data_IF_093093767782
#
_entry.id   IF_093093767782
#
_cell.length_a   1.000
_cell.length_b   1.000
_cell.length_c   1.000
_cell.angle_alpha   90.00
_cell.angle_beta   90.00
_cell.angle_gamma   90.00
#
_symmetry.space_group_name_H-M   'P 1'
#
loop_
_entity.id
_entity.type
_entity.pdbx_description
1 polymer ?
#
# COMPACT_ATOMS: atom_id res chain seq x y z
N UNK A 1 -21.83 4.69 48.36
CA UNK A 1 -20.35 4.96 47.68
C UNK A 1 -19.75 4.10 46.38
N UNK A 2 -19.80 5.07 45.62
CA UNK A 2 -19.01 4.20 44.09
C UNK A 2 -17.52 4.38 43.84
N UNK A 3 -17.04 3.60 44.13
CA UNK A 3 -15.53 3.46 43.80
C UNK A 3 -15.61 3.58 41.94
N UNK A 4 -15.19 4.59 41.90
CA UNK A 4 -14.62 4.75 40.22
C UNK A 4 -13.22 4.12 40.21
N UNK A 5 -13.53 3.12 38.55
CA UNK A 5 -12.23 2.21 38.45
C UNK A 5 -11.92 2.90 37.36
N UNK A 6 -10.60 3.68 37.56
CA UNK A 6 -9.77 4.01 36.73
C UNK A 6 -9.18 3.14 35.78
N UNK A 7 -9.52 2.97 34.39
CA UNK A 7 -9.03 2.19 33.22
C UNK A 7 -7.18 2.58 33.28
N UNK A 8 -6.90 1.98 33.85
CA UNK A 8 -5.61 1.39 33.23
C UNK A 8 -4.97 1.60 31.77
N UNK A 9 -3.80 2.28 31.97
CA UNK A 9 -3.36 2.89 31.16
C UNK A 9 -2.66 1.49 30.76
N UNK A 10 -2.38 1.00 29.45
CA UNK A 10 -1.77 0.21 28.52
C UNK A 10 -0.16 0.12 29.04
N UNK A 11 0.00 -1.08 29.97
CA UNK A 11 1.24 -1.24 30.54
C UNK A 11 2.23 -1.28 28.91
N UNK A 12 3.07 -0.61 28.80
CA UNK A 12 4.24 -0.59 27.62
C UNK A 12 4.80 -2.29 27.68
N UNK A 13 4.42 -3.10 26.69
CA UNK A 13 4.75 -3.96 26.48
C UNK A 13 6.24 -4.30 26.72
N UNK A 14 6.84 -4.31 27.77
CA UNK A 14 8.58 -4.61 27.30
C UNK A 14 8.94 -5.86 26.97
N UNK A 15 9.64 -5.57 26.06
CA UNK A 15 10.25 -6.71 25.40
C UNK A 15 11.05 -7.90 25.87
N UNK A 16 11.86 -7.93 27.02
CA UNK A 16 11.81 -8.49 28.73
C UNK A 16 10.98 -9.35 29.18
N UNK A 17 9.56 -8.63 29.56
CA UNK A 17 8.79 -9.56 30.13
C UNK A 17 8.24 -10.64 28.96
N UNK A 18 8.20 -10.43 27.88
CA UNK A 18 7.89 -10.90 26.63
C UNK A 18 8.66 -12.35 26.65
N UNK A 19 10.28 -11.86 26.57
CA UNK A 19 11.09 -12.89 26.43
C UNK A 19 11.23 -13.70 27.98
N UNK A 20 10.93 -13.50 29.23
CA UNK A 20 10.56 -14.17 30.02
C UNK A 20 9.41 -14.84 29.82
N UNK A 21 8.12 -14.51 29.43
CA UNK A 21 7.02 -14.96 29.36
C UNK A 21 7.33 -16.43 28.45
N UNK A 22 7.91 -16.36 27.56
CA UNK A 22 8.27 -17.35 26.94
C UNK A 22 9.32 -18.35 27.25
N UNK A 23 10.10 -17.87 28.30
CA UNK A 23 11.34 -19.00 29.03
C UNK A 23 10.48 -20.09 29.85
N UNK A 24 9.58 -19.22 30.55
CA UNK A 24 8.54 -19.54 31.19
C UNK A 24 7.45 -20.41 30.78
N UNK A 25 7.46 -20.91 29.37
CA UNK A 25 6.38 -21.11 28.40
C UNK A 25 4.70 -21.44 29.46
N UNK A 26 4.94 -19.71 29.17
CA UNK A 26 3.37 -18.75 29.31
C UNK A 26 2.91 -18.54 28.41
N UNK A 27 4.01 -18.39 27.25
CA UNK A 27 3.57 -17.70 25.38
C UNK A 27 4.14 -17.88 25.03
N UNK A 28 3.03 -18.41 23.52
CA UNK A 28 3.38 -19.16 22.33
C UNK A 28 4.44 -18.84 21.81
N UNK A 29 5.58 -19.67 21.27
CA UNK A 29 6.61 -18.70 20.47
C UNK A 29 6.38 -17.69 19.32
N UNK A 30 5.12 -18.26 18.62
CA UNK A 30 4.88 -17.35 17.58
C UNK A 30 3.83 -16.09 18.09
N UNK A 31 3.10 -16.15 19.45
CA UNK A 31 2.54 -15.05 19.48
C UNK A 31 3.71 -14.03 20.29
N UNK A 32 4.60 -14.45 21.09
CA UNK A 32 5.65 -13.56 21.52
C UNK A 32 6.01 -12.73 20.19
N UNK A 33 6.75 -13.51 19.48
CA UNK A 33 7.52 -13.12 18.67
C UNK A 33 6.80 -11.83 17.59
N UNK A 34 5.34 -12.14 17.47
CA UNK A 34 4.44 -11.46 17.28
C UNK A 34 4.49 -9.95 18.40
N UNK A 35 4.23 -10.21 19.15
CA UNK A 35 4.34 -8.99 20.27
C UNK A 35 5.59 -8.26 20.42
N UNK A 36 6.68 -9.15 20.41
CA UNK A 36 7.91 -8.05 20.27
C UNK A 36 8.24 -7.57 19.08
N UNK A 37 7.89 -8.08 17.53
CA UNK A 37 7.96 -7.52 16.07
C UNK A 37 7.21 -6.10 16.55
N UNK A 38 5.92 -5.50 16.69
CA UNK A 38 5.04 -4.19 16.82
C UNK A 38 5.09 -4.05 17.78
N UNK A 39 6.54 -4.20 18.76
CA UNK A 39 6.53 -3.22 20.13
C UNK A 39 7.26 -1.99 19.63
N UNK A 40 6.68 -0.80 20.12
CA UNK A 40 7.44 0.31 20.06
C UNK A 40 9.05 0.13 20.11
N UNK A 41 9.46 -0.25 21.63
CA UNK A 41 10.80 -0.44 21.41
C UNK A 41 11.38 -1.24 19.94
N UNK A 42 11.00 -1.88 19.40
CA UNK A 42 11.51 -2.44 18.27
C UNK A 42 11.50 -1.65 17.08
N UNK A 43 10.20 -0.51 16.71
CA UNK A 43 9.91 0.17 16.11
C UNK A 43 10.73 1.57 16.24
N UNK A 44 11.52 2.13 17.65
CA UNK A 44 11.96 3.01 17.74
C UNK A 44 13.74 2.89 17.93
N UNK A 45 14.32 1.68 17.58
CA UNK A 45 15.33 0.64 16.93
C UNK A 45 15.36 0.90 15.28
N UNK A 46 14.45 1.12 14.25
CA UNK A 46 14.68 1.51 13.01
C UNK A 46 15.76 2.02 12.65
N UNK A 47 16.73 1.44 12.07
CA UNK A 47 17.44 2.53 11.08
C UNK A 47 18.03 1.67 9.79
N UNK A 48 18.72 2.69 8.61
CA UNK A 48 18.99 2.00 7.73
C UNK A 48 19.83 0.98 7.98
N UNK A 49 19.47 0.15 7.47
CA UNK A 49 20.52 -2.03 6.94
C UNK A 49 21.57 -1.48 5.79
N UNK A 50 20.90 -1.08 4.67
CA UNK A 50 21.59 -0.41 3.60
C UNK A 50 20.83 0.05 2.76
N UNK A 51 21.70 -0.04 1.47
CA UNK A 51 21.14 0.60 -0.03
C UNK A 51 21.52 -0.61 -0.80
N UNK A 52 20.44 -0.79 -1.97
CA UNK A 52 20.82 -1.30 -2.93
C UNK A 52 20.70 -0.73 -4.03
N UNK A 53 21.75 -1.02 -4.87
CA UNK A 53 22.15 -0.10 -6.43
C UNK A 53 22.30 -0.98 -7.09
N UNK A 54 21.59 -0.68 -8.36
CA UNK A 54 21.73 -1.32 -9.52
C UNK A 54 20.66 -0.66 -10.66
N UNK A 55 19.42 0.69 -10.67
CA UNK A 55 19.07 0.94 -11.35
C UNK A 55 19.35 2.13 -11.91
N UNK A 56 19.00 2.35 -12.76
CA UNK A 56 19.67 3.63 -13.84
C UNK A 56 18.61 5.28 -13.36
N UNK A 57 17.42 4.67 -13.13
CA UNK A 57 16.02 5.82 -12.90
C UNK A 57 15.85 5.93 -11.40
N UNK A 58 14.62 6.23 -11.51
CA UNK A 58 14.07 6.70 -9.98
C UNK A 58 13.26 5.40 -10.13
N UNK A 59 13.09 4.81 -8.76
CA UNK A 59 12.83 3.11 -8.00
C UNK A 59 11.64 3.29 -7.70
N UNK A 60 10.66 3.15 -9.13
CA UNK A 60 8.94 3.62 -8.51
C UNK A 60 8.30 2.57 -7.53
N UNK A 61 8.76 1.58 -7.35
CA UNK A 61 8.39 0.43 -6.32
C UNK A 61 9.31 -0.68 -6.08
N UNK A 62 8.81 -1.29 -4.33
CA UNK A 62 9.53 -2.18 -4.50
C UNK A 62 8.46 -3.26 -3.91
N UNK A 63 8.81 -4.40 -3.61
CA UNK A 63 7.90 -5.34 -3.00
C UNK A 63 8.33 -6.79 -2.76
N UNK A 64 8.51 -6.94 -2.19
CA UNK A 64 8.54 -8.74 -1.36
C UNK A 64 7.75 -9.49 -1.70
N UNK A 65 8.12 -10.75 -2.00
CA UNK A 65 7.60 -11.85 -2.22
C UNK A 65 6.80 -12.93 -1.55
N UNK A 66 6.10 -13.76 -1.19
CA UNK A 66 5.20 -13.75 0.22
C UNK A 66 5.96 -14.47 1.34
N UNK A 67 7.21 -14.95 0.72
CA UNK A 67 7.89 -15.67 1.60
C UNK A 67 8.68 -14.60 2.49
N UNK A 68 8.99 -13.53 1.80
CA UNK A 68 9.78 -12.36 2.33
C UNK A 68 11.37 -12.35 1.89
N UNK A 69 12.03 -13.71 1.70
CA UNK A 69 13.52 -13.63 1.17
C UNK A 69 13.63 -13.15 -0.21
N UNK A 70 13.06 -12.81 -1.00
CA UNK A 70 13.05 -11.92 -2.35
C UNK A 70 12.21 -10.70 -2.27
N UNK A 71 13.13 -9.44 -2.64
CA UNK A 71 12.71 -8.54 -3.01
C UNK A 71 12.46 -8.07 -4.48
N UNK A 72 11.43 -7.78 -4.96
CA UNK A 72 11.28 -7.12 -6.30
C UNK A 72 11.66 -5.60 -6.40
N UNK A 73 12.08 -5.14 -7.35
CA UNK A 73 12.41 -3.53 -7.66
C UNK A 73 11.66 -3.16 -9.61
N UNK A 74 11.16 -2.47 -9.46
CA UNK A 74 11.09 -1.60 -11.01
C UNK A 74 11.54 -0.27 -10.92
N UNK A 75 11.72 0.44 -12.38
CA UNK A 75 12.27 1.45 -12.17
C UNK A 75 11.62 2.53 -13.15
N UNK A 76 11.79 3.77 -14.01
CA UNK A 76 12.30 4.29 -15.04
C UNK A 76 12.98 3.94 -16.00
N UNK A 77 13.91 2.83 -15.50
CA UNK A 77 15.09 2.42 -16.52
C UNK A 77 14.40 1.41 -17.23
N UNK A 78 13.48 1.08 -17.22
CA UNK A 78 12.79 -0.19 -17.53
C UNK A 78 12.96 -1.70 -17.26
N UNK A 79 13.82 -1.88 -16.11
CA UNK A 79 14.28 -2.98 -16.26
C UNK A 79 13.30 -3.20 -14.38
N UNK A 80 13.52 -5.10 -14.48
CA UNK A 80 12.90 -5.68 -13.03
C UNK A 80 14.45 -5.91 -12.45
N UNK A 81 14.68 -5.79 -11.26
CA UNK A 81 15.32 -6.44 -10.46
C UNK A 81 14.93 -7.29 -9.32
N UNK A 82 15.67 -8.39 -9.59
CA UNK A 82 15.04 -9.36 -7.84
C UNK A 82 16.38 -9.39 -7.01
N UNK A 83 15.98 -9.09 -5.53
CA UNK A 83 17.27 -9.10 -4.88
C UNK A 83 17.42 -10.07 -3.89
N UNK A 84 18.39 -10.30 -3.63
CA UNK A 84 18.64 -11.07 -2.35
C UNK A 84 19.10 -10.00 -1.83
N UNK A 85 18.06 -9.62 -0.84
CA UNK A 85 18.14 -8.33 -0.22
C UNK A 85 19.05 -8.36 1.25
N UNK A 86 18.93 -9.58 2.04
CA UNK A 86 19.70 -9.58 3.48
C UNK A 86 21.37 -9.51 2.49
N UNK A 87 21.56 -10.45 1.34
CA UNK A 87 22.92 -10.62 1.39
C UNK A 87 23.20 -8.90 0.59
N UNK A 88 22.26 -8.07 0.35
CA UNK A 88 22.62 -7.10 -0.69
C UNK A 88 22.55 -7.16 -2.39
N UNK A 89 22.80 -8.16 -2.73
CA UNK A 89 23.08 -8.79 -3.98
C UNK A 89 21.90 -8.88 -5.05
N UNK A 90 22.71 -8.28 -6.44
CA UNK A 90 21.51 -8.76 -7.48
C UNK A 90 21.32 -10.37 -7.69
N UNK A 91 20.18 -10.54 -7.67
CA UNK A 91 19.45 -12.04 -7.83
C UNK A 91 19.55 -12.10 -9.66
N UNK A 92 19.11 -11.00 -9.94
CA UNK A 92 18.15 -11.48 -11.62
C UNK A 92 18.16 -10.27 -12.00
N UNK A 93 18.93 -9.39 -13.26
CA UNK A 93 18.20 -8.57 -13.71
C UNK A 93 17.63 -8.76 -15.31
N UNK A 94 16.42 -8.00 -15.53
CA UNK A 94 15.76 -8.51 -16.68
C UNK A 94 14.77 -6.85 -17.36
N UNK A 95 15.07 -6.85 -19.11
CA UNK A 95 14.47 -5.94 -19.17
C UNK A 95 13.13 -6.51 -19.45
N UNK A 96 11.91 -5.83 -18.77
CA UNK A 96 10.71 -6.09 -18.68
C UNK A 96 9.47 -5.96 -20.13
N UNK A 97 9.97 -5.84 -21.13
CA UNK A 97 9.30 -5.34 -22.34
C UNK A 97 8.34 -3.90 -22.39
N UNK A 98 8.15 -2.92 -21.02
CA UNK A 98 7.92 -2.15 -21.31
C UNK A 98 8.52 -0.61 -21.65
N UNK A 99 8.12 0.36 -22.66
CA UNK A 99 8.69 1.20 -23.46
C UNK A 99 8.87 2.57 -22.44
N UNK A 100 8.22 2.75 -21.37
CA UNK A 100 8.17 3.83 -20.52
C UNK A 100 8.52 3.16 -19.21
N UNK A 101 8.49 4.06 -18.09
CA UNK A 101 8.58 4.09 -16.76
C UNK A 101 7.44 2.84 -15.94
N UNK A 102 8.09 2.08 -15.62
CA UNK A 102 7.32 0.76 -14.97
C UNK A 102 7.09 1.22 -13.15
N UNK A 103 5.89 1.25 -12.85
CA UNK A 103 5.33 1.81 -11.88
C UNK A 103 5.16 0.63 -11.01
N UNK A 104 4.28 -0.41 -11.24
CA UNK A 104 4.78 -1.16 -10.07
C UNK A 104 5.18 -2.58 -10.80
N UNK A 105 5.42 -3.55 -10.17
CA UNK A 105 5.93 -4.94 -9.98
C UNK A 105 5.77 -5.38 -8.73
N UNK A 106 5.12 -7.36 -9.42
CA UNK A 106 4.69 -8.08 -7.84
C UNK A 106 5.20 -9.34 -8.51
N UNK A 107 5.57 -9.98 -7.65
CA UNK A 107 5.57 -11.73 -7.96
C UNK A 107 4.06 -12.38 -7.51
N UNK A 108 3.64 -12.61 -8.47
CA UNK A 108 2.46 -13.71 -7.64
C UNK A 108 2.71 -15.17 -6.70
N UNK A 109 1.91 -14.59 -6.39
CA UNK A 109 2.02 -16.12 -4.95
C UNK A 109 1.60 -17.44 -5.32
N UNK A 110 2.94 -18.42 -4.73
CA UNK A 110 2.36 -19.84 -5.55
C UNK A 110 3.02 -20.32 -6.27
N UNK A 111 3.64 -19.20 -7.19
CA UNK A 111 4.51 -19.41 -8.32
C UNK A 111 6.21 -19.91 -8.54
N UNK A 112 6.24 -20.41 -7.52
CA UNK A 112 7.74 -20.51 -6.82
C UNK A 112 8.83 -19.28 -7.34
N UNK A 113 8.43 -18.16 -6.92
CA UNK A 113 8.96 -17.13 -7.43
C UNK A 113 8.89 -16.72 -8.88
N UNK A 114 8.72 -17.92 -9.79
CA UNK A 114 8.97 -17.88 -10.98
C UNK A 114 7.73 -16.75 -12.11
N UNK A 115 6.74 -16.04 -11.60
CA UNK A 115 5.92 -15.07 -12.42
C UNK A 115 6.15 -14.09 -11.89
N UNK A 116 6.25 -12.95 -12.48
CA UNK A 116 6.20 -11.41 -12.21
C UNK A 116 5.02 -10.54 -13.10
N UNK A 117 4.40 -9.77 -12.30
CA UNK A 117 3.36 -9.12 -12.98
C UNK A 117 4.37 -7.80 -12.86
N UNK A 118 3.63 -7.01 -14.14
CA UNK A 118 4.39 -5.60 -14.24
C UNK A 118 3.33 -4.71 -15.00
N UNK A 119 3.07 -3.29 -14.43
CA UNK A 119 2.53 -2.37 -15.08
C UNK A 119 3.04 -1.08 -15.64
N UNK A 120 2.96 -0.15 -16.07
CA UNK A 120 3.65 1.01 -16.54
C UNK A 120 3.05 2.02 -17.19
N UNK A 121 3.84 3.11 -17.29
CA UNK A 121 3.28 4.61 -18.25
C UNK A 121 3.12 4.16 -18.97
N UNK A 122 3.35 3.19 -20.19
CA UNK A 122 3.23 2.57 -21.52
C UNK A 122 1.25 2.27 -21.79
N UNK A 123 1.25 2.45 -20.57
CA UNK A 123 -0.28 1.43 -20.44
C UNK A 123 -0.47 -0.17 -20.62
N UNK A 124 0.67 -0.32 -20.80
CA UNK A 124 0.43 -1.63 -20.43
C UNK A 124 0.56 -2.68 -19.36
N UNK A 125 -0.10 -4.04 -19.88
CA UNK A 125 -0.04 -5.22 -18.49
C UNK A 125 1.06 -6.35 -18.94
N UNK A 126 1.84 -6.29 -18.19
CA UNK A 126 3.01 -7.35 -18.65
C UNK A 126 3.01 -8.76 -17.67
N UNK A 127 3.37 -9.57 -17.88
CA UNK A 127 3.83 -10.86 -16.84
C UNK A 127 5.54 -10.78 -17.40
N UNK A 128 6.26 -11.10 -17.13
CA UNK A 128 7.65 -12.26 -16.85
C UNK A 128 7.39 -13.54 -16.01
N UNK A 129 7.65 -14.36 -16.73
CA UNK A 129 8.04 -15.91 -16.84
C UNK A 129 9.66 -16.04 -16.69
N UNK A 130 9.96 -16.29 -15.44
CA UNK A 130 11.32 -16.87 -14.99
C UNK A 130 11.43 -18.44 -15.73
N UNK A 131 12.50 -18.97 -16.28
CA UNK A 131 12.56 -20.07 -16.70
C UNK A 131 14.12 -20.91 -15.82
N UNK A 132 13.84 -22.22 -15.99
CA UNK A 132 15.16 -22.83 -15.62
C UNK A 132 16.24 -22.44 -16.08
N UNK A 133 17.36 -21.73 -15.80
CA UNK A 133 18.39 -21.53 -16.12
C UNK A 133 18.23 -20.04 -16.69
N UNK A 134 17.21 -19.23 -15.57
CA UNK A 134 17.71 -17.56 -15.68
C UNK A 134 17.16 -16.70 -16.49
N UNK A 135 16.60 -17.17 -17.72
CA UNK A 135 16.19 -16.12 -18.89
C UNK A 135 14.77 -16.25 -18.21
N UNK A 136 14.05 -15.18 -18.75
CA UNK A 136 13.25 -14.20 -18.62
C UNK A 136 12.19 -14.25 -19.82
N UNK A 137 10.81 -14.67 -19.81
CA UNK A 137 10.17 -14.41 -21.24
C UNK A 137 9.36 -13.36 -20.79
N UNK A 138 8.94 -12.32 -21.49
CA UNK A 138 7.79 -11.29 -20.86
C UNK A 138 7.16 -11.89 -22.46
N UNK A 139 5.68 -11.04 -21.78
CA UNK A 139 4.71 -11.37 -22.50
C UNK A 139 3.48 -10.63 -22.18
N UNK A 140 2.81 -9.55 -23.18
CA UNK A 140 2.04 -8.79 -22.57
C UNK A 140 0.14 -9.73 -22.43
N UNK A 141 0.07 -8.96 -21.74
CA UNK A 141 -1.51 -9.54 -21.01
C UNK A 141 -2.96 -8.59 -21.28
N UNK A 142 -2.37 -7.58 -21.53
CA UNK A 142 -3.43 -6.57 -21.28
C UNK A 142 -2.70 -5.04 -21.74
N UNK A 143 -3.91 -4.09 -21.98
CA UNK A 143 -3.22 -2.72 -21.68
C UNK A 143 -5.03 -1.79 -22.06
N UNK A 144 -4.25 -0.64 -21.53
CA UNK A 144 -5.14 0.10 -20.89
C UNK A 144 -4.73 1.28 -22.09
N UNK A 145 -5.68 2.52 -22.21
CA UNK A 145 -5.37 3.88 -22.90
C UNK A 145 -4.50 5.07 -22.25
N UNK A 146 -4.18 4.88 -21.26
CA UNK A 146 -3.35 5.39 -20.34
C UNK A 146 -2.40 4.60 -19.40
N UNK A 147 -1.90 5.66 -18.51
CA UNK A 147 -0.72 5.42 -17.33
C UNK A 147 -1.62 4.34 -16.62
N UNK A 148 -1.10 2.97 -16.53
CA UNK A 148 -1.11 2.41 -15.40
C UNK A 148 -0.21 2.44 -13.99
N UNK A 149 -0.71 2.63 -12.79
CA UNK A 149 0.20 3.24 -11.55
C UNK A 149 0.28 1.96 -10.26
N UNK A 150 -0.74 0.87 -10.40
CA UNK A 150 -1.02 -0.10 -9.32
C UNK A 150 -2.20 -0.94 -10.42
N UNK A 151 -1.59 -2.48 -9.60
CA UNK A 151 -2.53 -3.34 -9.79
C UNK A 151 -2.32 -4.12 -8.23
N UNK A 152 -3.49 -5.36 -7.82
CA UNK A 152 -3.57 -5.48 -7.10
C UNK A 152 -3.87 -6.91 -7.19
N UNK A 153 -3.39 -7.95 -6.70
CA UNK A 153 -3.32 -9.33 -6.86
C UNK A 153 -4.24 -9.88 -5.68
N UNK A 154 -5.21 -10.93 -6.28
CA UNK A 154 -5.97 -11.76 -5.44
C UNK A 154 -5.56 -12.68 -4.16
N UNK A 155 -5.68 -12.56 -2.78
CA UNK A 155 -5.36 -13.17 -1.74
C UNK A 155 -5.35 -14.77 -1.87
N UNK A 156 -4.61 -15.56 -2.09
CA UNK A 156 -4.54 -16.85 -2.24
C UNK A 156 -4.54 -17.27 -3.44
N UNK A 157 -4.97 -16.56 -4.59
CA UNK A 157 -4.36 -16.84 -5.52
C UNK A 157 -3.48 -16.49 -6.87
N UNK A 158 -2.55 -17.47 -7.16
CA UNK A 158 -1.90 -17.39 -8.01
C UNK A 158 -1.65 -17.13 -9.38
N UNK A 159 -2.67 -16.81 -10.08
CA UNK A 159 -3.45 -16.38 -11.50
C UNK A 159 -3.93 -15.34 -11.43
N UNK A 160 -4.83 -14.70 -10.20
CA UNK A 160 -5.68 -13.50 -10.06
C UNK A 160 -5.57 -12.50 -9.98
N UNK A 161 -5.11 -11.31 -10.68
CA UNK A 161 -4.61 -9.84 -10.30
C UNK A 161 -5.99 -9.33 -11.10
N UNK A 162 -5.65 -7.59 -11.04
CA UNK A 162 -6.49 -6.47 -11.36
C UNK A 162 -5.70 -5.30 -11.55
N UNK A 163 -5.59 -5.12 -12.74
CA UNK A 163 -4.91 -3.37 -12.83
C UNK A 163 -6.15 -1.82 -13.06
N UNK A 164 -5.55 -0.88 -12.38
CA UNK A 164 -6.32 0.46 -12.72
C UNK A 164 -5.62 1.53 -13.52
N UNK A 165 -5.83 2.35 -14.22
CA UNK A 165 -5.25 3.37 -15.03
C UNK A 165 -5.93 4.50 -15.09
N UNK A 166 -5.21 5.58 -15.45
CA UNK A 166 -5.87 6.86 -16.09
C UNK A 166 -7.02 7.55 -17.00
N UNK A 167 -7.05 6.19 -17.61
CA UNK A 167 -8.30 5.50 -18.31
C UNK A 167 -9.23 5.90 -17.84
N UNK A 168 -9.56 5.51 -15.98
CA UNK A 168 -10.54 4.74 -15.31
C UNK A 168 -11.31 3.77 -15.55
N UNK A 169 -10.18 2.73 -16.30
CA UNK A 169 -10.49 1.70 -16.77
C UNK A 169 -10.36 1.00 -15.36
N UNK A 170 -11.20 -0.48 -14.93
CA UNK A 170 -10.68 -1.61 -14.35
C UNK A 170 -10.58 -3.00 -14.78
N UNK A 171 -9.34 -3.76 -14.91
CA UNK A 171 -9.43 -4.90 -15.53
C UNK A 171 -9.06 -5.94 -14.73
N UNK A 172 -9.55 -6.88 -15.45
CA UNK A 172 -9.45 -8.29 -14.63
C UNK A 172 -8.88 -9.38 -15.04
N UNK A 173 -7.76 -9.97 -14.68
CA UNK A 173 -6.62 -10.89 -15.56
C UNK A 173 -6.61 -12.36 -14.87
N UNK A 174 -6.97 -13.09 -15.60
CA UNK A 174 -6.92 -14.73 -15.35
C UNK A 174 -5.56 -15.29 -16.13
N UNK A 175 -3.97 -15.28 -15.66
CA UNK A 175 -3.22 -15.85 -16.34
C UNK A 175 -3.85 -17.49 -17.02
N UNK A 176 -4.79 -18.11 -16.75
CA UNK A 176 -5.00 -19.17 -17.15
C UNK A 176 -5.52 -18.94 -18.52
N UNK A 177 -5.87 -17.97 -19.04
CA UNK A 177 -6.79 -17.09 -20.04
C UNK A 177 -5.96 -16.38 -21.08
N UNK A 178 -6.26 -16.56 -21.59
CA UNK A 178 -4.94 -15.58 -22.79
C UNK A 178 -5.66 -13.82 -23.19
N UNK A 179 -6.50 -13.58 -22.20
CA UNK A 179 -7.21 -12.64 -22.24
C UNK A 179 -7.40 -11.59 -21.14
N UNK A 180 -7.81 -10.17 -20.91
CA UNK A 180 -7.88 -9.53 -20.26
C UNK A 180 -9.36 -9.35 -19.79
N UNK A 181 -10.65 -9.35 -18.96
CA UNK A 181 -11.52 -9.27 -18.91
C UNK A 181 -11.39 -7.47 -18.30
N UNK A 182 -12.42 -6.54 -19.21
CA UNK A 182 -12.49 -5.24 -19.03
C UNK A 182 -13.67 -5.06 -17.81
N UNK A 183 -13.55 -4.55 -16.61
CA UNK A 183 -14.86 -4.91 -15.93
C UNK A 183 -15.44 -3.97 -15.96
N UNK A 184 -15.08 -2.24 -15.55
CA UNK A 184 -16.28 -0.94 -15.73
C UNK A 184 -14.87 0.21 -16.05
N UNK A 185 -15.43 1.23 -16.47
CA UNK A 185 -14.81 2.74 -16.16
C UNK A 185 -15.55 3.28 -15.03
N UNK A 186 -14.89 4.55 -14.16
CA UNK A 186 -15.18 4.49 -13.27
C UNK A 186 -14.82 6.45 -13.95
N UNK A 187 -16.50 6.67 -13.34
CA UNK A 187 -17.01 7.78 -13.71
C UNK A 187 -17.40 8.94 -12.15
N UNK A 188 -16.74 9.95 -12.57
CA UNK A 188 -17.27 11.12 -11.22
C UNK A 188 -18.75 10.91 -10.81
N UNK A 189 -18.44 11.30 -9.51
CA UNK A 189 -19.98 11.50 -9.27
C UNK A 189 -20.48 12.87 -9.43
N UNK A 190 -19.98 13.88 -9.66
CA UNK A 190 -20.78 15.05 -10.03
C UNK A 190 -20.13 15.44 -11.60
N UNK A 191 -19.54 14.41 -11.91
CA UNK A 191 -19.89 14.99 -13.60
C UNK A 191 -19.66 13.49 -14.02
N UNK A 192 -20.71 12.99 -14.81
CA UNK A 192 -20.84 10.90 -14.98
C UNK A 192 -20.42 11.18 -16.15
N UNK A 193 -19.97 12.09 -16.85
CA UNK A 193 -18.98 11.70 -18.41
C UNK A 193 -17.69 11.98 -17.99
N UNK A 194 -17.47 12.33 -16.87
CA UNK A 194 -15.99 12.63 -16.44
C UNK A 194 -15.16 11.84 -15.90
N UNK A 195 -14.54 10.53 -16.85
CA UNK A 195 -13.57 9.76 -16.17
C UNK A 195 -12.60 10.41 -15.29
N UNK A 196 -12.92 8.97 -14.11
CA UNK A 196 -11.98 9.51 -12.83
C UNK A 196 -10.60 8.63 -13.24
N UNK A 197 -9.60 9.16 -12.95
CA UNK A 197 -8.11 9.19 -13.70
C UNK A 197 -7.22 7.74 -12.08
N UNK A 198 -7.62 6.56 -12.60
CA UNK A 198 -7.35 5.86 -11.22
C UNK A 198 -6.13 5.79 -11.17
N UNK A 199 -5.40 6.14 -9.44
CA UNK A 199 -3.85 5.92 -9.17
C UNK A 199 -3.51 4.66 -8.29
N UNK A 200 -4.62 4.25 -7.97
CA UNK A 200 -4.91 2.78 -6.85
C UNK A 200 -5.84 1.84 -6.50
N UNK A 201 -5.50 1.31 -6.32
CA UNK A 201 -6.21 -0.41 -6.15
C UNK A 201 -5.59 -1.20 -4.84
N UNK A 202 -6.67 -1.49 -3.99
CA UNK A 202 -6.69 -2.43 -3.29
C UNK A 202 -7.35 -3.15 -2.98
N UNK A 203 -7.30 -4.78 -3.03
CA UNK A 203 -8.12 -5.85 -2.52
C UNK A 203 -8.23 -5.95 -1.00
N UNK A 204 -9.14 -6.38 -0.48
CA UNK A 204 -9.38 -6.60 1.38
C UNK A 204 -8.81 -8.09 1.27
N UNK A 205 -7.85 -8.20 2.37
CA UNK A 205 -6.97 -9.67 2.26
C UNK A 205 -8.10 -10.31 2.85
N UNK A 206 -9.16 -10.06 4.06
CA UNK A 206 -10.07 -11.19 4.48
C UNK A 206 -10.85 -11.90 3.93
N UNK A 207 -11.67 -10.83 2.86
CA UNK A 207 -12.34 -10.98 1.67
C UNK A 207 -12.40 -10.41 0.45
N UNK A 208 -11.31 -11.19 -0.08
CA UNK A 208 -11.06 -11.15 -1.40
C UNK A 208 -11.82 -10.36 -2.52
N UNK A 209 -13.23 -10.64 -2.08
CA UNK A 209 -14.37 -10.08 -3.38
C UNK A 209 -14.28 -8.77 -3.17
N UNK A 210 -13.59 -7.92 -2.37
CA UNK A 210 -13.83 -6.78 -2.35
C UNK A 210 -12.74 -6.04 -2.81
N UNK A 211 -12.84 -4.56 -3.38
CA UNK A 211 -11.71 -4.26 -3.36
C UNK A 211 -12.34 -2.95 -3.79
N UNK A 212 -11.13 -1.92 -3.51
CA UNK A 212 -11.09 0.07 -3.42
C UNK A 212 -10.35 0.26 -4.70
N UNK A 213 -10.57 1.14 -4.99
CA UNK A 213 -10.01 2.30 -6.16
C UNK A 213 -10.09 3.75 -5.48
N UNK A 214 -9.20 4.38 -5.81
CA UNK A 214 -9.23 5.83 -5.85
C UNK A 214 -8.35 6.20 -6.66
N UNK A 215 -8.54 7.53 -6.88
CA UNK A 215 -7.68 8.58 -7.80
C UNK A 215 -7.94 9.93 -8.12
N UNK A 216 -8.15 10.73 -9.15
CA UNK A 216 -8.57 11.92 -9.46
C UNK A 216 -9.48 12.58 -9.02
N UNK A 217 -10.19 12.53 -8.16
CA UNK A 217 -11.25 12.86 -7.21
C UNK A 217 -10.58 11.89 -5.45
N UNK A 218 -11.83 12.68 -5.00
CA UNK A 218 -11.81 12.55 -3.37
C UNK A 218 -12.04 11.41 -2.88
N UNK A 219 -13.19 10.68 -3.64
CA UNK A 219 -13.78 9.19 -3.31
C UNK A 219 -13.00 7.88 -3.38
N UNK A 220 -12.59 7.70 -2.48
CA UNK A 220 -12.14 5.82 -2.65
C UNK A 220 -13.66 5.01 -3.08
N UNK A 221 -13.81 4.30 -3.86
CA UNK A 221 -14.75 3.42 -3.78
C UNK A 221 -14.99 1.84 -3.85
N UNK A 222 -15.59 1.72 -2.77
CA UNK A 222 -15.28 0.05 -2.81
C UNK A 222 -16.52 -0.91 -3.29
N UNK A 223 -15.92 -2.44 -3.87
CA UNK A 223 -16.64 -2.70 -5.35
C UNK A 223 -16.50 -4.48 -5.01
N UNK A 224 -17.47 -5.24 -4.97
CA UNK A 224 -17.92 -6.52 -4.63
C UNK A 224 -17.93 -7.29 -6.29
N UNK A 225 -16.76 -7.73 -6.47
CA UNK A 225 -16.21 -8.74 -7.65
C UNK A 225 -17.29 -9.62 -7.90
N UNK A 226 -18.14 -9.95 -7.00
CA UNK A 226 -19.24 -11.07 -7.25
C UNK A 226 -20.57 -10.65 -8.22
N UNK A 227 -20.87 -8.98 -8.36
CA UNK A 227 -21.95 -8.31 -8.63
C UNK A 227 -21.48 -8.06 -10.58
N UNK A 228 -19.98 -8.22 -10.71
CA UNK A 228 -20.02 -8.12 -12.23
C UNK A 228 -19.70 -9.50 -13.11
N UNK A 229 -20.19 -10.72 -12.28
CA UNK A 229 -20.56 -11.98 -12.66
C UNK A 229 -22.03 -12.28 -12.79
N UNK A 230 -22.83 -11.36 -11.77
CA UNK A 230 -23.95 -12.09 -12.16
C UNK A 230 -25.11 -11.58 -13.07
N UNK A 231 -25.24 -10.66 -13.49
CA UNK A 231 -25.91 -9.49 -14.35
C UNK A 231 -25.71 -8.62 -15.46
N UNK A 232 -26.48 -8.66 -16.49
CA UNK A 232 -26.73 -7.99 -17.61
C UNK A 232 -27.12 -6.10 -17.11
N UNK A 233 -27.41 -5.79 -15.36
CA UNK A 233 -28.33 -4.90 -15.19
C UNK A 233 -27.62 -3.53 -15.39
N UNK A 234 -28.26 -2.25 -15.23
CA UNK A 234 -27.58 -1.26 -15.61
C UNK A 234 -26.97 -0.69 -13.98
N UNK A 235 -26.77 -1.39 -12.82
CA UNK A 235 -26.29 -0.70 -12.16
C UNK A 235 -24.58 -1.39 -11.61
N UNK A 236 -23.55 -2.23 -12.66
CA UNK A 236 -22.66 -2.63 -12.43
C UNK A 236 -21.87 -1.72 -12.00
N UNK A 237 -22.03 -0.58 -12.46
CA UNK A 237 -20.80 0.35 -12.60
C UNK A 237 -20.50 1.21 -10.96
N UNK A 238 -21.84 1.06 -9.92
CA UNK A 238 -22.34 1.80 -8.80
C UNK A 238 -21.18 0.97 -7.63
N UNK A 239 -20.37 1.43 -7.37
CA UNK A 239 -20.14 1.15 -5.75
C UNK A 239 -20.85 0.22 -4.73
N UNK A 240 -20.47 -0.48 -4.05
CA UNK A 240 -20.84 -0.78 -2.53
C UNK A 240 -20.85 -0.13 -1.68
N UNK A 241 -20.37 1.03 -1.77
CA UNK A 241 -19.79 1.96 -0.63
C UNK A 241 -18.53 3.13 -1.18
N UNK A 242 -18.68 4.32 -0.62
CA UNK A 242 -17.53 5.35 -0.63
C UNK A 242 -17.31 5.90 0.32
N UNK A 243 -16.10 6.20 0.58
CA UNK A 243 -15.47 6.83 1.66
C UNK A 243 -14.76 8.47 1.27
N UNK A 244 -14.83 9.33 2.16
CA UNK A 244 -14.29 10.57 2.00
C UNK A 244 -14.37 11.11 3.59
N UNK A 245 -12.87 11.76 3.59
CA UNK A 245 -13.36 12.62 4.81
C UNK A 245 -14.62 13.49 4.51
N UNK A 246 -15.01 14.70 5.54
CA UNK A 246 -16.05 15.61 5.28
C UNK A 246 -16.24 16.38 4.64
N UNK A 247 -15.19 16.66 5.14
CA UNK A 247 -14.64 18.42 4.62
C UNK A 247 -13.87 18.27 3.30
N UNK A 248 -14.16 17.49 2.88
CA UNK A 248 -13.31 16.72 1.21
C UNK A 248 -14.49 16.68 0.77
N UNK A 249 -15.76 16.41 1.11
CA UNK A 249 -17.10 16.26 0.11
C UNK A 249 -17.39 17.58 -1.03
N UNK A 250 -17.82 16.70 -2.41
CA UNK A 250 -17.71 17.51 -3.35
C UNK A 250 -16.72 18.74 -3.49
N UNK A 251 -15.43 18.62 -2.66
CA UNK A 251 -14.48 20.11 -2.65
C UNK A 251 -13.87 19.59 -4.25
N UNK A 252 -13.57 18.20 -4.74
CA UNK A 252 -13.22 18.62 -5.98
C UNK A 252 -11.25 18.90 -6.76
N UNK A 253 -10.85 19.38 -5.21
CA UNK A 253 -9.50 19.86 -5.27
C UNK A 253 -8.67 18.54 -4.72
N UNK A 254 -8.40 17.58 -4.14
CA UNK A 254 -7.74 16.60 -3.76
C UNK A 254 -7.88 15.32 -4.62
N UNK A 255 -6.70 14.68 -4.23
CA UNK A 255 -6.57 13.01 -5.61
C UNK A 255 -6.23 12.12 -4.46
N UNK A 256 -6.86 10.79 -4.53
CA UNK A 256 -6.41 9.74 -3.87
C UNK A 256 -4.56 8.88 -4.37
N UNK A 257 -3.57 9.07 -3.49
CA UNK A 257 -2.74 8.15 -4.57
C UNK A 257 -2.13 6.89 -4.24
N UNK A 258 -2.88 6.75 -2.95
CA UNK A 258 -2.35 5.83 -2.12
C UNK A 258 -3.22 5.03 -1.60
N UNK A 259 -4.10 3.64 -1.52
CA UNK A 259 -4.67 2.99 -0.39
C UNK A 259 -4.39 1.84 -0.40
N UNK A 260 -4.66 1.47 1.03
CA UNK A 260 -4.34 -0.20 2.31
C UNK A 260 -5.23 -0.81 2.30
N UNK A 261 -4.90 -1.74 2.79
CA UNK A 261 -6.24 -2.25 3.82
C UNK A 261 -5.53 -2.94 4.85
N UNK A 262 -6.12 -2.67 5.99
CA UNK A 262 -5.66 -3.41 7.19
C UNK A 262 -5.91 -4.77 7.35
N UNK A 263 -5.48 -5.93 8.26
CA UNK A 263 -6.10 -7.18 8.56
C UNK A 263 -7.71 -6.86 9.28
N UNK A 264 -7.76 -5.89 9.84
CA UNK A 264 -9.06 -5.26 10.24
C UNK A 264 -10.00 -4.93 9.48
N UNK A 265 -9.60 -5.13 8.51
CA UNK A 265 -10.86 -4.37 7.34
C UNK A 265 -11.20 -2.86 7.31
N UNK A 266 -9.94 -1.91 7.74
CA UNK A 266 -10.06 -0.69 7.76
C UNK A 266 -9.17 -0.35 6.32
N UNK A 267 -9.47 0.79 5.81
CA UNK A 267 -9.22 1.49 4.34
C UNK A 267 -8.39 2.22 5.10
N UNK A 268 -6.86 2.47 4.37
CA UNK A 268 -5.63 3.68 4.97
C UNK A 268 -5.75 4.12 3.21
N UNK A 269 -5.72 5.43 3.61
CA UNK A 269 -6.52 6.48 1.99
C UNK A 269 -5.16 7.64 2.16
N UNK A 270 -4.50 7.71 1.39
CA UNK A 270 -3.33 8.77 1.13
C UNK A 270 -4.17 10.08 -0.04
N UNK A 271 -3.60 11.00 0.10
CA UNK A 271 -4.59 12.34 -0.48
C UNK A 271 -3.46 13.39 -0.59
N UNK A 272 -3.41 13.38 -1.77
CA UNK A 272 -2.34 15.00 -2.55
C UNK A 272 -2.73 16.11 -1.90
N UNK A 273 -2.03 17.15 -1.14
CA UNK A 273 -2.29 18.06 -0.42
C UNK A 273 -2.99 18.25 0.95
N UNK A 274 -3.24 16.90 0.99
CA UNK A 274 -4.54 16.82 2.25
C UNK A 274 -3.15 15.32 2.91
N UNK A 275 -4.13 15.48 4.09
CA UNK A 275 -3.80 14.03 5.36
C UNK A 275 -3.94 12.46 4.54
N UNK A 276 -3.20 11.72 5.35
CA UNK A 276 -3.63 10.36 5.15
C UNK A 276 -4.53 9.84 6.69
N UNK A 277 -5.77 9.29 5.78
CA UNK A 277 -6.78 8.89 6.63
C UNK A 277 -7.60 8.08 6.60
N UNK A 278 -7.53 7.02 7.40
CA UNK A 278 -8.34 5.50 8.36
C UNK A 278 -8.94 5.81 7.91
N UNK A 279 -10.15 5.06 7.72
CA UNK A 279 -11.66 4.54 7.81
C UNK A 279 -11.96 2.90 7.90
N UNK A 280 -13.01 3.21 8.93
CA UNK A 280 -13.38 2.12 9.67
C UNK A 280 -15.00 1.50 8.76
N UNK A 281 -15.05 0.45 8.30
CA UNK A 281 -16.14 -0.15 7.29
C UNK A 281 -17.45 0.38 7.18
N UNK A 282 -17.94 1.15 8.73
CA UNK A 282 -19.07 2.09 9.18
C UNK A 282 -19.40 3.64 8.86
N UNK A 283 -18.04 3.46 8.26
CA UNK A 283 -17.52 5.07 8.15
C UNK A 283 -18.08 5.96 6.44
N UNK A 284 -18.70 4.55 5.89
CA UNK A 284 -19.17 4.58 4.68
C UNK A 284 -20.12 5.96 4.66
N UNK A 285 -20.27 6.39 3.41
CA UNK A 285 -21.23 7.16 2.58
C UNK A 285 -22.27 6.65 1.38
N UNK A 286 -22.10 5.23 1.63
CA UNK A 286 -22.74 5.07 0.60
C UNK A 286 -22.62 5.25 -0.61
N UNK A 287 -23.56 4.34 -1.98
CA UNK A 287 -23.23 4.26 -3.26
C UNK A 287 -23.26 5.36 -4.00
N UNK A 288 -23.34 6.63 -3.48
CA UNK A 288 -23.40 7.99 -4.25
C UNK A 288 -23.85 8.87 -3.21
N UNK A 289 -22.25 9.46 -2.78
CA UNK A 289 -22.06 10.52 -1.74
C UNK A 289 -22.59 11.93 -2.29
N UNK A 290 -22.92 12.34 -3.39
CA UNK A 290 -23.35 13.27 -4.02
C UNK A 290 -25.29 13.59 -3.58
N UNK A 291 -25.38 12.50 -3.73
CA UNK A 291 -27.07 12.66 -3.77
C UNK A 291 -27.49 12.39 -2.03
N UNK A 292 -26.77 12.06 -1.15
CA UNK A 292 -26.76 12.27 0.16
C UNK A 292 -27.10 13.39 0.68
N UNK A 293 -27.79 13.31 1.47
CA UNK A 293 -28.38 15.02 2.19
C UNK A 293 -27.17 15.38 3.22
N UNK A 294 -26.74 16.64 3.46
CA UNK A 294 -25.45 16.92 4.42
C UNK A 294 -25.89 16.85 5.77
N UNK A 295 -27.30 16.46 6.06
CA UNK A 295 -27.49 16.18 7.43
C UNK A 295 -26.84 14.75 8.04
N UNK A 296 -27.48 13.68 6.69
CA UNK A 296 -26.64 12.81 7.32
C UNK A 296 -25.41 12.39 7.44
N UNK A 297 -24.44 13.64 6.95
CA UNK A 297 -22.88 13.44 7.19
C UNK A 297 -22.18 13.76 8.87
N UNK A 298 -23.86 15.15 9.25
CA UNK A 298 -23.06 15.06 10.80
C UNK A 298 -22.98 14.11 12.13
N UNK A 299 -23.65 12.85 11.43
CA UNK A 299 -23.70 11.72 12.27
C UNK A 299 -22.72 10.71 11.96
N UNK A 300 -21.82 10.80 10.94
CA UNK A 300 -20.91 9.91 10.95
C UNK A 300 -19.56 10.27 11.82
N UNK A 301 -19.09 8.71 12.36
CA UNK A 301 -17.92 9.29 12.78
C UNK A 301 -16.50 10.11 12.00
N UNK A 302 -15.86 10.81 12.33
CA UNK A 302 -14.69 10.91 11.99
C UNK A 302 -13.57 10.34 11.65
N UNK A 303 -13.08 9.89 10.34
CA UNK A 303 -11.75 8.99 10.13
C UNK A 303 -10.45 9.51 11.17
N UNK A 304 -9.78 8.57 11.63
CA UNK A 304 -8.09 8.67 12.07
C UNK A 304 -7.88 9.39 11.28
N UNK A 305 -7.07 10.32 11.22
CA UNK A 305 -5.87 11.30 10.78
C UNK A 305 -4.43 11.52 11.03
N UNK A 306 -3.18 11.01 9.70
CA UNK A 306 -2.10 11.50 10.12
C UNK A 306 -1.15 12.48 9.65
N UNK A 307 -0.55 13.21 10.26
CA UNK A 307 -0.63 14.61 9.82
C UNK A 307 1.37 14.94 9.96
N UNK A 308 1.90 15.74 8.82
CA UNK A 308 3.69 16.19 8.72
C UNK A 308 3.40 15.51 7.76
N UNK A 309 3.31 14.37 6.68
CA UNK A 309 3.93 14.71 5.38
C UNK A 309 3.36 15.38 4.56
N UNK A 310 4.27 15.61 3.11
CA UNK A 310 3.81 16.34 2.14
C UNK A 310 3.42 15.28 1.00
N UNK A 311 2.47 15.17 0.73
CA UNK A 311 2.36 14.67 -0.61
C UNK A 311 1.36 15.53 -1.36
N UNK A 312 2.38 16.09 -2.46
CA UNK A 312 1.94 17.32 -4.02
C UNK A 312 2.60 16.95 -5.07
N UNK A 313 3.55 16.12 -5.08
CA UNK A 313 4.55 15.86 -6.08
C UNK A 313 4.53 14.69 -7.34
N UNK A 314 4.31 13.37 -6.55
CA UNK A 314 3.90 12.33 -6.88
C UNK A 314 3.50 11.47 -6.53
N UNK A 315 2.81 10.29 -7.07
CA UNK A 315 1.97 9.18 -6.47
C UNK A 315 2.71 8.01 -5.17
N UNK A 316 2.18 8.99 -3.79
CA UNK A 316 3.09 7.83 -3.46
C UNK A 316 2.17 6.68 -2.55
N UNK A 317 2.82 5.66 -1.89
CA UNK A 317 2.13 4.31 -1.67
C UNK A 317 1.98 4.59 0.19
N UNK A 318 0.77 4.17 0.34
CA UNK A 318 0.63 4.13 2.34
C UNK A 318 0.39 2.63 2.48
N UNK A 319 1.11 2.17 3.89
CA UNK A 319 0.76 1.40 4.16
C UNK A 319 0.72 1.08 5.63
N UNK A 320 0.19 -0.42 6.04
CA UNK A 320 0.40 -0.69 7.42
C UNK A 320 1.86 -1.29 8.10
N UNK A 321 2.25 -1.20 9.06
CA UNK A 321 3.70 -1.56 9.60
C UNK A 321 3.45 -2.06 11.40
N UNK A 322 4.10 -3.44 11.26
CA UNK A 322 3.57 -4.35 12.26
C UNK A 322 2.91 -5.55 12.27
N UNK A 323 3.04 -6.93 12.99
CA UNK A 323 2.41 -7.68 12.75
C UNK A 323 0.39 -7.77 12.81
N UNK A 324 0.19 -6.72 13.30
CA UNK A 324 -1.12 -6.52 14.04
C UNK A 324 -1.43 -5.21 13.34
N UNK A 325 -0.60 -4.67 12.03
CA UNK A 325 -0.91 -3.32 11.91
C UNK A 325 -1.06 -2.19 12.86
N UNK A 326 0.06 -2.20 13.73
CA UNK A 326 0.31 -1.52 14.85
C UNK A 326 0.49 0.46 14.62
N UNK A 327 0.82 -0.12 13.38
CA UNK A 327 1.50 1.72 13.00
C UNK A 327 0.92 1.77 11.40
N UNK A 328 1.53 3.02 10.78
CA UNK A 328 0.61 3.54 9.63
C UNK A 328 2.22 4.23 9.18
N UNK A 329 2.35 4.14 7.89
CA UNK A 329 3.08 4.33 7.18
C UNK A 329 3.13 4.94 5.61
N UNK A 330 4.11 5.73 6.00
CA UNK A 330 4.17 7.11 4.59
C UNK A 330 5.02 7.31 4.18
N UNK A 331 5.52 7.74 2.32
CA UNK A 331 6.67 8.37 1.96
C UNK A 331 5.95 10.00 1.93
N UNK A 332 7.15 10.70 2.21
CA UNK A 332 6.67 12.17 1.89
C UNK A 332 7.82 12.70 0.33
N UNK A 333 7.25 14.25 0.28
CA UNK A 333 7.79 14.99 -0.40
C UNK A 333 9.28 15.51 -0.19
N UNK A 334 9.16 15.32 0.96
CA UNK A 334 10.94 15.85 2.06
C UNK A 334 11.74 14.89 1.86
N UNK A 335 11.22 13.66 1.18
CA UNK A 335 12.38 12.51 1.23
C UNK A 335 12.63 11.49 2.85
N UNK A 336 11.56 11.73 3.63
CA UNK A 336 11.53 11.58 4.71
C UNK A 336 10.24 9.89 4.45
N UNK A 337 10.74 9.11 5.71
CA UNK A 337 9.52 8.17 5.59
C UNK A 337 9.06 8.28 7.36
N UNK A 338 7.70 8.50 6.93
CA UNK A 338 7.00 8.93 8.53
C UNK A 338 6.21 7.69 8.83
N UNK A 339 6.35 7.21 10.04
CA UNK A 339 5.15 6.44 10.91
C UNK A 339 4.61 6.61 12.11
N UNK A 340 3.47 6.64 12.32
CA UNK A 340 2.91 6.68 12.90
C UNK A 340 2.03 5.60 13.98
N UNK A 341 1.78 5.96 15.02
CA UNK A 341 0.93 4.84 15.78
C UNK A 341 -0.90 4.91 15.43
N UNK A 342 -1.09 4.05 14.85
CA UNK A 342 -2.47 3.43 14.12
C UNK A 342 -3.62 4.07 15.01
N UNK A 343 -3.50 3.62 16.79
CA UNK A 343 -4.20 4.26 17.21
C UNK A 343 -3.81 5.76 17.63
N UNK A 344 -4.57 6.62 17.66
CA UNK A 344 -4.02 8.39 18.41
C UNK A 344 -3.68 8.54 16.92
N UNK A 345 -3.13 8.85 16.09
CA UNK A 345 -2.02 9.71 15.00
C UNK A 345 -1.24 10.04 15.46
N UNK A 346 -0.39 9.21 16.41
CA UNK A 346 0.66 10.08 17.22
C UNK A 346 1.93 10.00 15.99
N UNK A 347 2.65 10.76 15.70
CA UNK A 347 4.21 10.17 15.02
C UNK A 347 5.11 9.78 15.81
N UNK A 348 5.34 8.38 15.67
CA UNK A 348 6.95 7.76 16.06
C UNK A 348 7.96 8.33 15.54
N UNK A 349 7.86 8.19 14.36
CA UNK A 349 9.36 8.33 13.95
C UNK A 349 9.19 9.00 12.39
N UNK A 350 10.47 9.78 11.99
CA UNK A 350 10.46 10.39 11.21
C UNK A 350 12.12 9.54 10.60
N UNK A 351 12.18 8.98 9.34
CA UNK A 351 13.28 8.71 9.00
C UNK A 351 13.91 9.04 7.40
N UNK A 352 15.06 9.34 7.23
CA UNK A 352 15.42 9.94 6.42
C UNK A 352 15.66 9.29 5.27
N UNK A 353 14.99 9.09 4.34
CA UNK A 353 14.60 7.96 2.70
C UNK A 353 15.63 8.31 2.25
N UNK A 354 15.15 9.09 1.28
CA UNK A 354 15.82 9.77 -0.35
C UNK A 354 16.23 11.34 -0.20
N UNK A 355 17.08 11.60 -0.99
CA UNK A 355 17.01 13.17 -0.73
C UNK A 355 16.39 13.96 -0.92
N UNK A 356 14.97 13.22 -2.02
CA UNK A 356 13.71 14.19 -2.30
C UNK A 356 12.64 13.80 -1.95
N UNK A 357 12.16 12.60 -2.70
CA UNK A 357 10.65 11.62 -2.54
C UNK A 357 10.77 10.12 -2.26
N UNK A 358 10.18 10.44 -1.45
CA UNK A 358 9.88 8.73 -1.15
C UNK A 358 8.53 8.00 -1.59
N UNK A 359 8.48 7.27 -2.18
CA UNK A 359 7.25 6.87 -3.16
C UNK A 359 6.51 5.79 -2.80
N UNK A 360 7.45 4.70 -2.62
CA UNK A 360 7.16 3.91 -1.85
C UNK A 360 7.70 2.99 -0.79
N UNK A 361 6.64 2.16 -0.07
CA UNK A 361 7.15 1.72 1.16
C UNK A 361 6.43 0.50 1.30
N UNK A 362 7.22 -0.64 1.35
CA UNK A 362 7.20 -1.98 1.57
C UNK A 362 7.75 -2.57 2.79
N UNK A 363 6.38 -3.00 4.00
CA UNK A 363 7.13 -3.72 4.89
C UNK A 363 7.35 -5.27 4.57
N UNK A 364 8.07 -5.65 5.64
CA UNK A 364 8.11 -7.29 5.00
C UNK A 364 7.20 -8.11 5.58
N UNK A 365 6.49 -9.00 5.17
CA UNK A 365 5.63 -9.55 5.35
C UNK A 365 5.28 -10.52 6.50
N UNK A 366 6.64 -10.67 7.56
CA UNK A 366 6.95 -11.91 8.57
C UNK A 366 7.80 -11.09 9.99
N UNK A 367 8.90 -10.16 9.82
CA UNK A 367 9.53 -9.33 10.30
C UNK A 367 9.09 -7.91 10.37
N UNK A 368 10.11 -7.16 11.66
CA UNK A 368 9.63 -5.96 11.84
C UNK A 368 10.84 -5.07 10.50
N UNK A 369 10.74 -5.26 9.15
CA UNK A 369 12.03 -4.67 8.38
C UNK A 369 11.29 -3.93 7.55
N UNK A 370 11.49 -3.51 6.75
CA UNK A 370 11.12 -2.28 5.71
C UNK A 370 11.92 -2.01 4.75
N UNK A 371 11.37 -1.99 3.12
CA UNK A 371 12.28 -1.23 2.19
C UNK A 371 11.06 -0.05 1.72
N UNK A 372 12.27 1.02 1.39
CA UNK A 372 12.00 2.08 1.04
C UNK A 372 12.18 2.18 -0.54
N UNK A 373 11.48 3.44 -1.59
CA UNK A 373 11.70 3.35 -2.80
C UNK A 373 11.52 5.43 -3.46
N UNK A 374 12.00 5.57 -3.86
CA UNK A 374 11.48 6.90 -4.69
C UNK A 374 12.28 7.18 -5.74
N UNK A 375 13.18 8.93 -6.18
CA UNK A 375 13.42 9.21 -6.95
C UNK A 375 14.81 9.02 -6.81
N UNK A 376 15.09 8.71 -5.15
CA UNK A 376 17.02 7.92 -6.03
C UNK A 376 16.73 6.48 -6.72
N UNK A 377 17.60 6.50 -7.48
CA UNK A 377 18.13 5.34 -7.86
C UNK A 377 18.29 4.27 -7.08
N UNK A 378 18.36 4.03 -5.62
CA UNK A 378 17.97 3.02 -5.19
C UNK A 378 17.28 2.95 -3.94
N UNK A 379 17.17 1.46 -3.49
CA UNK A 379 16.31 0.97 -2.64
C UNK A 379 17.00 1.14 -0.92
N UNK A 380 16.74 1.52 -0.05
CA UNK A 380 16.71 1.68 1.01
C UNK A 380 16.23 0.56 1.77
N UNK A 381 17.02 -0.20 2.85
CA UNK A 381 16.38 -1.41 3.73
C UNK A 381 16.46 -0.44 4.92
N UNK A 382 15.58 -1.20 5.88
CA UNK A 382 15.49 -0.78 7.15
C UNK A 382 15.48 -2.02 8.22
N UNK A 383 15.70 -1.95 9.43
CA UNK A 383 15.92 -2.85 10.19
C UNK A 383 16.48 -2.17 12.19
N UNK A 384 15.35 -3.12 12.48
CA UNK A 384 15.73 -2.30 14.08
C UNK A 384 17.08 -2.87 14.77
N UNK A 385 17.82 -2.41 13.84
CA UNK A 385 19.62 -2.62 14.16
C UNK A 385 20.26 -1.18 15.37
N UNK A 386 19.81 -0.47 15.38
CA UNK A 386 20.12 0.38 16.16
C UNK A 386 20.70 0.33 17.58
N UNK A 387 21.67 0.46 17.94
CA UNK A 387 21.90 0.32 19.78
C UNK A 387 21.35 0.92 20.48
N UNK A 388 20.92 1.79 20.49
CA UNK A 388 19.81 3.33 21.18
C UNK A 388 18.58 3.25 20.55
N UNK A 389 18.19 3.57 21.20
CA UNK A 389 16.54 4.29 20.93
C UNK A 389 16.88 5.73 20.32
N UNK A 390 16.30 5.58 18.93
CA UNK A 390 15.87 7.08 18.28
C UNK A 390 14.70 8.15 19.01
N UNK A 391 14.91 9.24 18.73
CA UNK A 391 14.31 10.13 19.20
C UNK A 391 13.74 10.69 17.72
N UNK A 392 12.30 11.66 17.91
CA UNK A 392 12.02 12.32 17.06
C UNK A 392 12.95 13.28 16.73
N UNK A 393 13.37 14.04 15.91
CA UNK A 393 13.94 14.86 15.29
C UNK A 393 13.46 16.31 16.48
N UNK A 394 14.15 17.19 17.05
CA UNK A 394 13.61 18.56 17.64
C UNK A 394 12.81 19.18 16.71
N UNK A 395 12.95 19.42 15.24
CA UNK A 395 12.32 20.12 14.50
C UNK A 395 10.97 19.29 14.08
N UNK A 396 10.40 18.00 14.20
CA UNK A 396 9.54 17.11 13.29
C UNK A 396 7.84 17.68 13.80
N UNK A 397 8.05 18.96 14.53
CA UNK A 397 6.85 19.86 14.83
C UNK A 397 6.56 20.54 13.41
N UNK A 398 7.68 21.18 13.15
CA UNK A 398 8.09 22.58 11.93
C UNK A 398 7.69 21.79 10.82
N UNK A 399 8.43 20.67 10.71
CA UNK A 399 8.48 19.65 9.27
C UNK A 399 7.08 19.06 8.57
N UNK A 400 6.16 19.10 10.07
CA UNK A 400 4.79 18.70 9.77
C UNK A 400 4.29 19.70 9.44
#
# INVERSE_FOLDING_TARGET
MAAAVKAAGGRKGSCFLEVGRREIGSSFPRASSRRISGSEHILMRMTQYGKLRGHDGCVNTVSFNPAGDLLVSSSDDTNIILWDWLAKTKRLVYPSGHHENVFHARVMPFTDDSTIVTVAADGQVRVGQLKEGGEVTTRLVGEHDSRVHKMAIEPGSPYIFYSCGEDGLVQHFDLRSDSATKLFTCYSFLNGRRRVRLNSIAIDPQNPYYFSIGGSDEYVRLYDMRRFQLDDSRNINQPVDTFCPKHLVKGGKVRITGIAYSYAREILVSYNDELVYLFQSNMGLGPNPVAAQPECFDMLDQPQAYSGHRNYRTVKGVNFFGPNDEYVVSGSDCGNVFIWRKKGGELMRMMNGDKSVVNCIEPHPHFPFMATSGIDKTVKLWTPSAKKVMSLPKNAKEVA
#
